data_IF_560481448338
#
_entry.id   IF_560481448338
#
_cell.length_a   1.000
_cell.length_b   1.000
_cell.length_c   1.000
_cell.angle_alpha   90.00
_cell.angle_beta   90.00
_cell.angle_gamma   90.00
#
_symmetry.space_group_name_H-M   'P 1'
#
loop_
_entity.id
_entity.type
_entity.pdbx_description
1 polymer ?
#
# COMPACT_ATOMS: atom_id res chain seq x y z
N UNK A 1 11.71 13.47 -23.90
CA UNK A 1 11.94 13.10 -22.76
C UNK A 1 10.51 12.54 -22.98
N UNK A 2 10.38 11.05 -22.01
CA UNK A 2 8.95 10.35 -22.16
C UNK A 2 7.92 10.75 -20.99
N UNK A 3 6.38 10.88 -21.06
CA UNK A 3 5.41 10.96 -20.18
C UNK A 3 4.74 9.88 -19.79
N UNK A 4 5.54 8.77 -19.62
CA UNK A 4 4.82 7.05 -19.43
C UNK A 4 3.99 6.86 -18.22
N UNK A 5 3.88 7.79 -17.17
CA UNK A 5 4.06 7.46 -15.91
C UNK A 5 4.98 6.93 -14.80
N UNK A 6 4.89 6.12 -13.85
CA UNK A 6 5.46 6.00 -12.32
C UNK A 6 5.11 4.07 -12.16
N UNK A 7 6.35 3.57 -11.89
CA UNK A 7 5.58 2.45 -11.08
C UNK A 7 5.80 2.80 -9.72
N UNK A 8 5.39 2.04 -8.71
CA UNK A 8 5.58 1.67 -7.14
C UNK A 8 7.14 1.55 -7.23
N UNK A 9 8.06 2.14 -6.18
CA UNK A 9 9.30 1.69 -5.68
C UNK A 9 9.06 1.28 -4.45
N UNK A 10 9.09 -0.16 -5.17
CA UNK A 10 9.11 -1.37 -3.77
C UNK A 10 9.67 -2.49 -3.99
N UNK A 11 10.89 -2.67 -4.34
CA UNK A 11 12.00 -4.04 -4.34
C UNK A 11 12.22 -4.30 -3.10
N UNK A 12 12.32 -3.34 -1.95
CA UNK A 12 12.16 -3.74 -0.39
C UNK A 12 11.52 -4.82 0.18
N UNK A 13 10.11 -5.06 -0.73
CA UNK A 13 9.18 -6.07 -0.40
C UNK A 13 9.39 -7.57 -1.15
N UNK A 14 10.35 -7.55 -2.19
CA UNK A 14 10.50 -8.99 -2.43
C UNK A 14 11.23 -9.98 -1.57
N UNK A 15 11.72 -9.42 -0.85
CA UNK A 15 12.13 -10.57 0.48
C UNK A 15 11.14 -11.02 1.63
N UNK A 16 9.84 -10.45 1.28
CA UNK A 16 8.36 -10.94 2.11
C UNK A 16 7.82 -12.41 1.38
N UNK A 17 7.63 -13.05 2.69
CA UNK A 17 7.16 -14.46 2.02
C UNK A 17 5.58 -14.41 1.64
N UNK A 18 5.23 -14.33 0.18
CA UNK A 18 4.48 -14.17 -0.72
C UNK A 18 4.47 -13.48 -1.24
N UNK A 19 5.22 -12.23 -1.07
CA UNK A 19 5.38 -11.09 -2.33
C UNK A 19 5.00 -11.77 -3.75
N UNK A 20 3.90 -10.87 -4.43
CA UNK A 20 4.20 -10.95 -5.39
C UNK A 20 5.10 -10.95 -6.48
N UNK A 21 5.29 -11.57 -7.31
CA UNK A 21 6.86 -11.89 -7.77
C UNK A 21 6.72 -10.33 -9.04
N UNK A 22 5.31 -9.51 -9.21
CA UNK A 22 5.76 -8.06 -9.63
C UNK A 22 5.33 -7.78 -8.43
N UNK A 23 6.38 -7.29 -8.24
CA UNK A 23 7.14 -5.55 -7.25
C UNK A 23 6.09 -4.55 -7.97
N UNK A 24 6.07 -4.71 -9.42
CA UNK A 24 5.41 -3.85 -9.89
C UNK A 24 3.86 -3.56 -9.72
N UNK A 25 3.62 -4.28 -9.31
CA UNK A 25 2.01 -4.47 -9.37
C UNK A 25 1.69 -4.81 -7.75
N UNK A 26 1.90 -4.65 -6.52
CA UNK A 26 1.63 -4.93 -5.21
C UNK A 26 0.15 -5.35 -4.82
N UNK A 27 -0.71 -6.68 -5.02
CA UNK A 27 -1.93 -6.78 -4.40
C UNK A 27 -1.96 -6.36 -3.26
N UNK A 28 -3.64 -5.66 -3.16
CA UNK A 28 -4.03 -5.23 -2.34
C UNK A 28 -5.67 -5.00 -2.45
N UNK A 29 -6.14 -4.57 -1.14
CA UNK A 29 -7.75 -4.32 -1.32
C UNK A 29 -7.80 -3.04 0.03
N UNK A 30 -7.88 -1.82 -0.68
CA UNK A 30 -7.77 -0.58 -0.41
C UNK A 30 -6.91 -0.20 0.93
N UNK A 31 -5.70 -0.88 0.49
CA UNK A 31 -4.39 -0.40 0.77
C UNK A 31 -3.60 -2.18 2.31
N UNK A 32 -4.38 -2.57 2.77
CA UNK A 32 -3.90 -3.82 3.15
C UNK A 32 -3.69 -5.18 1.96
N UNK A 33 -2.18 -5.69 2.39
CA UNK A 33 -1.43 -6.25 1.21
C UNK A 33 -2.66 -8.14 0.95
N UNK A 34 -2.75 -8.42 0.16
CA UNK A 34 -3.25 -9.56 -0.25
C UNK A 34 -2.20 -10.87 -0.05
N UNK A 35 -2.20 -11.53 0.45
CA UNK A 35 -0.96 -12.76 0.51
C UNK A 35 0.06 -12.32 1.23
N UNK A 36 -0.01 -11.64 1.72
CA UNK A 36 1.26 -10.84 2.88
C UNK A 36 0.62 -10.92 4.19
N UNK A 37 0.58 -10.99 5.07
CA UNK A 37 -0.01 -10.89 6.43
C UNK A 37 0.71 -10.04 7.26
N UNK A 38 0.08 -8.46 7.50
CA UNK A 38 0.51 -7.57 8.36
C UNK A 38 1.39 -6.07 7.17
N UNK A 39 1.64 -6.36 6.30
CA UNK A 39 1.98 -5.32 5.58
C UNK A 39 0.52 -4.69 5.10
N UNK A 40 0.49 -3.27 4.92
CA UNK A 40 -0.47 -2.58 4.60
C UNK A 40 0.32 -1.40 3.51
N UNK A 41 -0.35 -0.75 2.43
CA UNK A 41 0.42 0.09 1.74
C UNK A 41 -0.26 1.88 2.15
N UNK A 42 -0.04 2.70 1.34
CA UNK A 42 -0.54 4.07 1.47
C UNK A 42 -0.23 4.76 0.53
N UNK A 43 -0.40 5.51 -0.23
CA UNK A 43 -0.44 6.60 -1.08
C UNK A 43 -0.41 5.82 -2.61
N UNK A 44 -0.26 4.69 -2.79
CA UNK A 44 -0.54 3.72 -4.57
C UNK A 44 -1.53 4.27 -4.74
N UNK A 45 -1.25 4.65 -6.58
CA UNK A 45 -2.26 4.73 -7.45
C UNK A 45 -3.57 4.16 -7.29
N UNK A 46 -4.99 4.80 -7.46
CA UNK A 46 -6.00 3.94 -6.97
C UNK A 46 -5.89 3.07 -5.71
N UNK A 47 -5.38 3.25 -4.83
CA UNK A 47 -5.43 2.39 -3.32
C UNK A 47 -6.73 2.06 -3.26
N UNK A 48 -7.15 3.62 -3.11
CA UNK A 48 -8.59 3.57 -2.62
C UNK A 48 -9.65 4.31 -3.61
N UNK A 49 -8.93 5.07 -3.97
CA UNK A 49 -9.43 5.85 -5.28
C UNK A 49 -8.77 6.65 -5.87
N UNK A 50 -9.06 7.68 -6.96
CA UNK A 50 -8.15 8.33 -7.73
C UNK A 50 -7.49 9.31 -6.92
N UNK A 51 -7.69 9.91 -5.80
CA UNK A 51 -7.06 10.58 -5.37
C UNK A 51 -5.79 9.97 -4.39
N UNK A 52 -6.10 8.96 -4.25
CA UNK A 52 -4.87 8.26 -2.79
C UNK A 52 -3.59 8.78 -3.48
N UNK A 53 -2.96 8.71 -4.48
CA UNK A 53 -2.00 9.08 -4.58
C UNK A 53 -1.34 10.37 -4.79
N UNK A 54 -1.87 11.69 -3.86
CA UNK A 54 -2.18 13.09 -3.72
C UNK A 54 -2.16 13.45 -2.53
N UNK A 55 -0.99 14.55 -1.89
CA UNK A 55 -0.98 14.75 -0.61
C UNK A 55 -2.42 14.96 0.09
N UNK A 56 -3.31 16.02 -0.64
CA UNK A 56 -4.73 16.10 -0.18
C UNK A 56 -5.48 14.61 0.05
N UNK A 57 -5.32 13.77 -0.48
CA UNK A 57 -6.33 12.46 -0.57
C UNK A 57 -5.30 11.37 0.13
N UNK A 58 -4.20 11.25 0.06
CA UNK A 58 -3.34 10.35 1.49
C UNK A 58 -3.85 10.07 2.38
N UNK A 59 -4.29 11.24 2.92
CA UNK A 59 -4.58 10.96 4.37
C UNK A 59 -5.69 10.57 5.07
N UNK A 60 -6.47 10.11 3.96
CA UNK A 60 -7.87 9.61 4.49
C UNK A 60 -7.24 7.76 4.64
N UNK A 61 -6.44 7.55 3.70
CA UNK A 61 -6.03 6.26 3.46
C UNK A 61 -4.70 6.11 5.07
N UNK A 62 -4.44 6.88 5.13
CA UNK A 62 -2.90 6.94 6.11
C UNK A 62 -3.98 6.37 7.68
N UNK A 63 -5.02 7.59 7.52
CA UNK A 63 -5.89 7.62 9.20
C UNK A 63 -6.66 6.02 9.24
N UNK A 64 -7.51 5.37 7.92
CA UNK A 64 -7.50 3.96 8.08
C UNK A 64 -6.82 3.46 7.97
N UNK A 65 -5.40 3.23 7.47
CA UNK A 65 -4.70 1.82 7.43
C UNK A 65 -4.17 2.18 8.76
N UNK A 66 -3.75 2.83 9.48
CA UNK A 66 -3.38 3.04 11.06
C UNK A 66 -3.99 2.12 11.78
N UNK A 67 -5.06 2.35 11.77
CA UNK A 67 -6.20 1.72 12.97
C UNK A 67 -6.06 0.01 13.36
N UNK A 68 -5.58 0.00 12.18
CA UNK A 68 -4.94 -1.50 12.02
C UNK A 68 -3.95 -1.86 12.54
N UNK A 69 -2.92 -1.04 12.55
CA UNK A 69 -1.60 -1.93 13.65
C UNK A 69 -1.83 -1.41 15.06
N UNK A 70 -2.61 0.00 15.29
CA UNK A 70 -3.00 0.34 16.54
C UNK A 70 -3.89 -0.49 17.20
N UNK A 71 -5.04 -0.84 16.56
CA UNK A 71 -5.61 -2.03 17.28
C UNK A 71 -4.69 -3.62 17.38
N UNK A 72 -3.80 -3.80 16.73
CA UNK A 72 -3.17 -5.49 17.04
C UNK A 72 -2.53 -4.74 17.87
N UNK A 73 -1.54 -3.44 18.14
CA UNK A 73 -1.00 -2.94 19.45
C UNK A 73 -1.45 -2.87 20.67
N UNK A 74 -2.83 -2.11 20.76
CA UNK A 74 -3.47 -2.25 21.92
C UNK A 74 -4.00 -3.53 22.28
N UNK A 75 -3.82 -4.85 21.99
CA UNK A 75 -4.68 -6.01 22.08
C UNK A 75 -3.34 -6.98 22.95
N UNK A 76 -1.97 -6.60 22.67
CA UNK A 76 -0.78 -6.96 22.89
C UNK A 76 -0.47 -6.14 24.37
#
# INVERSE_FOLDING_TARGET
MLATGYRPDLPHLARLDGAPEAVEDPRHQEGPAVGVPGPAFVGLERQRGLSSNSLRGVRRDADRIARRPAAHLARR
#
